data_IF_056927786553
#
_entry.id   IF_056927786553
#
_cell.length_a   1.000
_cell.length_b   1.000
_cell.length_c   1.000
_cell.angle_alpha   90.00
_cell.angle_beta   90.00
_cell.angle_gamma   90.00
#
_symmetry.space_group_name_H-M   'P 1'
#
loop_
_entity.id
_entity.type
_entity.pdbx_description
1 polymer ?
#
# COMPACT_ATOMS: atom_id res chain seq x y z
N UNK A 1 -28.43 3.87 -2.09
CA UNK A 1 -28.18 2.99 -1.24
C UNK A 1 -26.68 2.48 -1.50
N UNK A 2 -26.71 2.36 -2.80
CA UNK A 2 -25.72 2.12 -3.54
C UNK A 2 -24.15 2.36 -3.55
N UNK A 3 -24.38 3.51 -2.94
CA UNK A 3 -22.74 4.19 -2.44
C UNK A 3 -22.43 4.00 -1.62
N UNK A 4 -22.78 3.50 -0.09
CA UNK A 4 -22.56 2.87 1.06
C UNK A 4 -21.78 1.73 1.25
N UNK A 5 -22.34 0.26 0.11
CA UNK A 5 -21.73 -0.50 -0.28
C UNK A 5 -20.20 -0.59 -0.74
N UNK A 6 -20.18 0.28 -1.27
CA UNK A 6 -18.85 0.21 -1.88
C UNK A 6 -17.44 0.97 -1.19
N UNK A 7 -17.83 1.33 -0.14
CA UNK A 7 -17.48 1.94 1.03
C UNK A 7 -16.85 0.97 2.33
N UNK A 8 -17.45 -0.37 2.17
CA UNK A 8 -17.41 -1.33 3.45
C UNK A 8 -15.57 -1.89 2.84
N UNK A 9 -15.00 -2.42 3.92
CA UNK A 9 -13.66 -2.99 3.99
C UNK A 9 -14.49 -4.13 4.03
N UNK A 10 -13.97 -5.04 2.87
CA UNK A 10 -13.74 -6.61 2.75
C UNK A 10 -12.58 -7.16 3.38
N UNK A 11 -13.12 -8.36 4.49
CA UNK A 11 -11.90 -8.64 4.99
C UNK A 11 -12.64 -9.67 5.23
N UNK A 12 -10.89 -10.86 5.05
CA UNK A 12 -10.96 -12.66 4.61
C UNK A 12 -9.99 -12.96 6.06
N UNK A 13 -10.73 -13.96 6.74
CA UNK A 13 -10.11 -14.35 7.93
C UNK A 13 -10.13 -16.06 7.09
N UNK A 14 -8.42 -16.34 7.02
CA UNK A 14 -8.43 -18.09 7.16
C UNK A 14 -7.67 -18.66 8.04
N UNK A 15 -8.22 -19.76 8.66
CA UNK A 15 -8.00 -20.41 9.84
C UNK A 15 -8.10 -22.00 9.37
N UNK A 16 -7.39 -22.99 9.50
CA UNK A 16 -7.74 -24.17 9.77
C UNK A 16 -8.51 -24.20 11.12
N UNK A 17 -8.23 -23.71 12.21
CA UNK A 17 -9.59 -24.20 13.11
C UNK A 17 -10.75 -23.57 12.92
N UNK A 18 -11.61 -24.02 12.52
CA UNK A 18 -12.96 -23.16 12.84
C UNK A 18 -13.58 -22.39 13.80
N UNK A 19 -13.07 -22.49 15.17
CA UNK A 19 -13.51 -21.83 16.23
C UNK A 19 -12.82 -20.76 16.27
N UNK A 20 -11.25 -20.56 15.89
CA UNK A 20 -10.63 -19.44 15.71
C UNK A 20 -11.19 -18.43 14.82
N UNK A 21 -11.83 -19.18 13.36
CA UNK A 21 -12.20 -18.66 12.32
C UNK A 21 -13.14 -17.55 12.77
N UNK A 22 -14.51 -18.28 13.76
CA UNK A 22 -15.54 -17.80 14.45
C UNK A 22 -15.39 -16.98 15.44
N UNK A 23 -14.74 -17.10 16.68
CA UNK A 23 -14.30 -16.13 17.09
C UNK A 23 -13.64 -14.80 16.74
N UNK A 24 -12.59 -14.46 15.41
CA UNK A 24 -11.89 -13.89 14.90
C UNK A 24 -13.28 -13.06 13.93
N UNK A 25 -13.99 -13.86 13.22
CA UNK A 25 -15.20 -13.23 12.72
C UNK A 25 -16.12 -12.32 13.64
N UNK A 26 -16.76 -12.75 14.74
CA UNK A 26 -17.31 -12.01 16.01
C UNK A 26 -16.87 -10.90 16.37
N UNK A 27 -15.35 -10.87 16.24
CA UNK A 27 -14.08 -9.91 17.25
C UNK A 27 -14.44 -8.91 15.46
N UNK A 28 -14.17 -8.87 14.49
CA UNK A 28 -13.96 -7.71 13.38
C UNK A 28 -15.38 -7.49 12.99
N UNK A 29 -16.21 -8.43 13.07
CA UNK A 29 -17.38 -7.92 12.46
C UNK A 29 -17.82 -6.94 12.52
N UNK A 30 -18.47 -5.66 11.77
CA UNK A 30 -18.80 -4.44 12.01
C UNK A 30 -19.71 -4.19 10.95
N UNK A 31 -20.76 -2.81 11.03
CA UNK A 31 -21.73 -2.59 10.77
C UNK A 31 -20.46 -2.40 8.76
N UNK A 32 -19.44 -1.51 8.68
CA UNK A 32 -18.86 -1.45 7.69
C UNK A 32 -17.82 -2.09 7.40
N UNK A 33 -18.12 -3.09 7.60
CA UNK A 33 -16.68 -4.60 7.92
C UNK A 33 -18.03 -5.76 7.28
N UNK A 34 -17.52 -6.73 6.01
CA UNK A 34 -18.10 -7.43 5.38
C UNK A 34 -16.81 -8.55 5.78
N UNK A 35 -16.90 -9.55 6.66
CA UNK A 35 -16.07 -10.66 6.85
C UNK A 35 -16.44 -12.13 5.87
N UNK A 36 -15.96 -12.44 5.47
CA UNK A 36 -15.72 -14.03 4.66
C UNK A 36 -14.61 -14.68 5.24
N UNK A 37 -15.00 -16.07 5.99
CA UNK A 37 -14.16 -17.36 6.65
C UNK A 37 -13.79 -18.27 5.94
N UNK A 38 -12.48 -18.51 5.71
CA UNK A 38 -12.02 -19.78 5.00
C UNK A 38 -11.52 -20.75 5.78
N UNK A 39 -11.41 -21.67 5.64
CA UNK A 39 -10.90 -23.29 6.45
C UNK A 39 -9.51 -23.81 5.83
N UNK A 40 -9.18 -22.80 4.22
CA UNK A 40 -8.62 -23.40 3.51
C UNK A 40 -7.62 -22.49 2.88
N UNK A 41 -6.19 -22.30 2.99
CA UNK A 41 -5.52 -21.38 1.90
C UNK A 41 -6.00 -21.38 0.43
N UNK A 42 -6.01 -22.82 0.08
CA UNK A 42 -6.27 -22.75 -1.23
C UNK A 42 -7.57 -22.01 -1.68
N UNK A 43 -8.78 -22.08 -0.78
CA UNK A 43 -9.92 -21.81 -1.25
C UNK A 43 -10.18 -20.20 -1.10
N UNK A 44 -9.46 -19.48 -0.28
CA UNK A 44 -9.10 -18.47 0.22
C UNK A 44 -8.27 -17.40 -0.93
N UNK A 45 -7.17 -18.20 -1.26
CA UNK A 45 -6.99 -17.73 -2.99
C UNK A 45 -7.73 -17.67 -3.92
N UNK A 46 -8.28 -18.95 -4.52
CA UNK A 46 -9.10 -18.65 -5.17
C UNK A 46 -10.08 -17.65 -5.16
N UNK A 47 -10.49 -17.46 -3.85
CA UNK A 47 -12.04 -16.06 -3.46
C UNK A 47 -10.85 -14.84 -3.69
N UNK A 48 -10.15 -14.54 -3.27
CA UNK A 48 -8.42 -13.11 -3.53
C UNK A 48 -8.69 -12.72 -4.97
N UNK A 49 -8.22 -13.80 -5.65
CA UNK A 49 -8.11 -13.89 -6.83
C UNK A 49 -9.42 -13.43 -7.66
N UNK A 50 -10.67 -13.41 -7.42
CA UNK A 50 -12.15 -13.43 -7.76
C UNK A 50 -12.72 -12.24 -7.45
N UNK A 51 -12.66 -11.97 -6.13
CA UNK A 51 -12.78 -10.62 -5.53
C UNK A 51 -11.90 -9.65 -4.59
N UNK A 52 -11.64 -8.00 -4.32
CA UNK A 52 -11.43 -7.25 -4.23
C UNK A 52 -11.29 -7.80 -2.47
N UNK A 53 -10.24 -7.65 -1.52
CA UNK A 53 -9.88 -7.61 -0.54
C UNK A 53 -9.09 -6.54 -0.37
N UNK A 54 -9.84 -6.40 1.11
CA UNK A 54 -8.58 -4.90 1.32
C UNK A 54 -8.02 -5.27 2.67
N UNK A 55 -7.95 -6.07 3.89
CA UNK A 55 -7.83 -7.09 4.78
C UNK A 55 -7.76 -8.41 4.22
N UNK A 56 -6.67 -9.13 4.96
CA UNK A 56 -6.61 -10.35 5.49
C UNK A 56 -6.35 -11.32 6.43
N UNK A 57 -6.59 -11.79 7.11
CA UNK A 57 -6.17 -12.29 8.46
C UNK A 57 -5.84 -13.70 8.26
N UNK A 58 -4.95 -14.14 8.60
CA UNK A 58 -4.25 -15.54 7.77
C UNK A 58 -3.94 -16.29 9.55
N UNK A 59 -3.74 -17.55 9.30
CA UNK A 59 -2.57 -18.64 10.34
C UNK A 59 -1.90 -18.65 9.35
N UNK A 60 -0.30 -18.62 9.43
CA UNK A 60 0.68 -19.18 9.25
C UNK A 60 0.72 -20.59 8.71
N UNK A 61 0.63 -21.69 9.28
CA UNK A 61 0.67 -23.20 9.52
C UNK A 61 -0.84 -23.48 8.89
N UNK A 62 -0.95 -24.06 8.12
CA UNK A 62 -2.48 -24.49 7.75
C UNK A 62 -2.06 -26.08 6.26
N UNK A 63 -3.11 -26.74 6.72
CA UNK A 63 -2.22 -27.98 5.19
C UNK A 63 -2.33 -27.34 3.92
N UNK A 64 -1.70 -27.75 3.34
CA UNK A 64 -1.56 -27.65 1.52
C UNK A 64 -1.25 -26.15 1.40
N UNK A 65 -1.60 -25.34 1.69
CA UNK A 65 -1.38 -23.63 1.69
C UNK A 65 -0.84 -22.79 2.56
N UNK A 66 0.36 -22.33 3.37
CA UNK A 66 0.02 -21.65 4.37
C UNK A 66 0.15 -20.19 4.43
N UNK A 67 0.06 -19.38 5.30
CA UNK A 67 -0.01 -18.30 5.58
C UNK A 67 0.64 -17.36 4.56
N UNK A 68 2.30 -17.25 4.64
CA UNK A 68 2.94 -16.78 3.63
C UNK A 68 2.70 -16.67 1.78
N UNK A 69 1.95 -18.08 1.56
CA UNK A 69 1.72 -18.38 -0.10
C UNK A 69 0.31 -17.22 -0.23
N UNK A 70 -0.53 -17.56 1.12
CA UNK A 70 -1.36 -16.58 0.89
C UNK A 70 -1.33 -15.08 1.08
N UNK A 71 -0.14 -14.17 1.75
CA UNK A 71 -0.04 -13.14 1.85
C UNK A 71 0.85 -12.96 0.53
N UNK A 72 1.58 -13.73 -0.13
CA UNK A 72 2.46 -13.41 -1.66
C UNK A 72 1.26 -13.24 -2.81
N UNK A 73 0.35 -14.15 -2.81
CA UNK A 73 -0.78 -13.92 -3.83
C UNK A 73 -1.73 -13.10 -3.50
N UNK A 74 -2.23 -12.77 -1.93
CA UNK A 74 -3.17 -11.58 -1.92
C UNK A 74 -2.34 -10.07 -2.42
N UNK A 75 -0.89 -10.22 -2.25
CA UNK A 75 -0.04 -8.89 -2.79
C UNK A 75 0.25 -8.69 -4.03
N UNK A 76 0.17 -10.04 -4.56
CA UNK A 76 0.23 -9.85 -5.91
C UNK A 76 -1.24 -9.34 -6.73
N UNK A 77 -2.57 -9.45 -6.05
CA UNK A 77 -4.04 -9.49 -6.77
C UNK A 77 -3.63 -7.48 -6.13
N UNK A 78 -3.82 -7.47 -4.93
CA UNK A 78 -3.87 -6.05 -4.19
C UNK A 78 -2.15 -5.79 -3.76
N UNK A 79 -1.63 -5.04 -4.21
CA UNK A 79 -0.64 -4.50 -3.48
C UNK A 79 -0.50 -3.92 -2.22
N UNK A 80 -1.77 -3.25 -2.15
CA UNK A 80 -1.98 -2.36 -1.25
C UNK A 80 -2.97 -3.11 0.10
N UNK A 81 -3.17 -4.53 0.30
CA UNK A 81 -4.50 -5.47 1.02
C UNK A 81 -3.21 -5.52 2.31
N UNK A 82 -4.30 -5.23 3.24
CA UNK A 82 -3.70 -5.37 4.36
C UNK A 82 -3.33 -6.43 4.92
N UNK A 83 -2.28 -7.67 5.44
CA UNK A 83 -1.92 -8.78 5.34
C UNK A 83 -1.96 -9.07 7.24
N UNK A 84 -2.60 -9.71 8.34
CA UNK A 84 -2.13 -9.94 9.37
C UNK A 84 -2.14 -11.56 9.83
N UNK A 85 -0.79 -11.67 10.31
CA UNK A 85 -0.60 -13.30 10.07
C UNK A 85 -0.51 -13.73 12.12
N UNK A 86 -1.30 -14.54 12.05
CA UNK A 86 -1.67 -15.44 13.22
C UNK A 86 -0.67 -16.54 13.02
N UNK A 87 -0.14 -16.87 14.40
CA UNK A 87 0.47 -18.24 14.54
C UNK A 87 0.79 -18.82 15.78
N UNK A 88 0.41 -20.47 15.89
CA UNK A 88 0.64 -20.88 16.81
C UNK A 88 2.56 -21.38 17.35
N UNK A 89 2.40 -21.43 16.00
CA UNK A 89 4.65 -22.06 15.89
C UNK A 89 5.14 -21.06 15.29
N UNK A 90 5.07 -20.14 15.43
CA UNK A 90 6.35 -18.61 15.00
C UNK A 90 7.11 -18.81 15.37
N UNK A 91 8.60 -19.05 14.67
CA UNK A 91 9.92 -18.79 14.55
C UNK A 91 10.35 -17.23 14.81
N UNK A 92 11.35 -16.45 14.97
CA UNK A 92 11.58 -15.14 14.82
C UNK A 92 12.06 -15.21 13.09
N UNK A 93 12.45 -15.63 12.85
CA UNK A 93 13.06 -16.63 11.19
C UNK A 93 11.30 -16.56 10.26
N UNK A 94 10.42 -16.76 10.57
CA UNK A 94 9.21 -17.22 9.92
C UNK A 94 8.47 -14.99 10.32
N UNK A 95 8.45 -14.62 11.21
CA UNK A 95 8.47 -13.36 11.71
C UNK A 95 8.58 -12.19 10.78
N UNK A 96 10.24 -12.58 10.87
CA UNK A 96 10.96 -11.99 9.93
C UNK A 96 10.71 -11.68 8.54
N UNK A 97 10.39 -13.28 7.94
CA UNK A 97 10.23 -13.54 6.38
C UNK A 97 9.11 -12.62 6.34
N UNK A 98 7.83 -12.91 7.04
CA UNK A 98 6.25 -12.23 6.74
C UNK A 98 6.33 -10.78 6.82
N UNK A 99 7.05 -10.04 7.53
CA UNK A 99 7.62 -8.58 7.52
C UNK A 99 7.88 -8.18 6.06
N UNK A 100 9.29 -9.25 5.70
CA UNK A 100 10.04 -8.55 4.73
C UNK A 100 8.75 -9.15 3.03
N UNK A 101 8.00 -9.75 3.75
CA UNK A 101 7.46 -10.33 2.07
C UNK A 101 5.94 -9.24 2.38
N UNK A 102 5.74 -8.12 3.50
CA UNK A 102 4.98 -7.13 3.59
C UNK A 102 3.63 -7.36 4.43
N UNK A 103 3.68 -8.48 4.86
CA UNK A 103 2.60 -8.30 6.05
C UNK A 103 2.72 -6.94 6.97
N UNK A 104 1.10 -6.84 7.26
CA UNK A 104 1.35 -5.78 8.11
C UNK A 104 1.55 -6.04 9.84
N UNK A 105 1.20 -7.03 10.14
CA UNK A 105 1.38 -7.56 11.70
C UNK A 105 1.74 -8.69 12.08
N UNK A 106 2.16 -9.28 13.00
CA UNK A 106 2.64 -10.66 12.75
C UNK A 106 2.34 -10.73 14.51
N UNK A 107 1.43 -11.98 14.71
CA UNK A 107 0.47 -12.21 15.98
C UNK A 107 1.03 -13.27 16.57
N UNK A 108 1.37 -13.66 17.57
CA UNK A 108 1.48 -15.17 18.61
C UNK A 108 0.19 -15.17 19.02
N UNK A 109 -0.48 -17.01 18.94
CA UNK A 109 -1.04 -17.86 19.72
C UNK A 109 -0.56 -18.05 21.03
N UNK A 110 -1.01 -18.18 22.30
CA UNK A 110 -2.56 -17.40 22.30
C UNK A 110 -2.03 -15.81 22.67
N UNK A 111 -3.54 -15.54 21.81
CA UNK A 111 -3.72 -14.14 21.99
C UNK A 111 -4.65 -13.11 22.85
N UNK A 112 -4.75 -12.04 23.29
CA UNK A 112 -5.49 -11.58 23.55
C UNK A 112 -6.61 -10.56 22.42
N UNK A 113 -8.00 -10.79 22.68
CA UNK A 113 -8.96 -9.99 21.95
C UNK A 113 -8.57 -8.79 21.62
N UNK A 114 -8.77 -8.41 22.75
CA UNK A 114 -8.47 -6.61 22.97
C UNK A 114 -6.98 -6.31 21.92
N UNK A 115 -5.68 -7.09 22.11
CA UNK A 115 -5.02 -6.98 20.97
C UNK A 115 -5.32 -6.78 19.54
N UNK A 116 -6.16 -8.15 19.24
CA UNK A 116 -6.35 -8.47 17.84
C UNK A 116 -7.25 -7.25 17.88
N UNK A 117 -8.01 -6.94 18.63
CA UNK A 117 -9.34 -6.03 18.07
C UNK A 117 -8.21 -4.44 17.79
N UNK A 118 -7.38 -3.99 18.48
CA UNK A 118 -6.73 -3.31 18.43
C UNK A 118 -5.61 -2.98 16.78
N UNK A 119 -5.21 -4.33 16.35
CA UNK A 119 -4.35 -4.47 15.56
C UNK A 119 -5.42 -4.17 14.05
N UNK A 120 -6.63 -4.91 14.48
CA UNK A 120 -7.31 -5.06 13.05
C UNK A 120 -8.52 -3.70 12.61
N UNK A 121 -8.37 -2.89 14.17
CA UNK A 121 -8.78 -1.50 13.77
C UNK A 121 -7.53 -0.29 13.04
N UNK A 122 -6.79 -0.83 13.54
CA UNK A 122 -5.55 0.01 12.99
C UNK A 122 -5.16 -0.54 11.29
N UNK A 123 -5.61 -1.72 11.18
CA UNK A 123 -5.58 -2.07 9.71
C UNK A 123 -6.83 -1.74 9.10
N UNK A 124 -7.80 -1.65 9.63
CA UNK A 124 -8.90 -0.86 9.02
C UNK A 124 -8.72 0.57 9.07
N UNK A 125 -8.19 1.14 9.53
CA UNK A 125 -7.47 2.73 9.69
C UNK A 125 -6.13 3.08 8.10
N UNK A 126 -6.05 1.62 8.16
CA UNK A 126 -4.75 1.82 7.19
C UNK A 126 -5.24 1.91 5.87
N UNK A 127 -6.42 1.20 5.90
CA UNK A 127 -7.37 0.65 4.51
C UNK A 127 -7.82 2.29 4.22
N UNK A 128 -8.60 2.74 4.62
CA UNK A 128 -8.95 4.40 4.70
C UNK A 128 -8.21 5.34 4.58
N UNK A 129 -6.85 5.38 4.76
CA UNK A 129 -5.49 6.08 4.72
C UNK A 129 -5.20 6.23 2.83
N UNK A 130 -5.35 4.47 2.86
CA UNK A 130 -4.85 4.39 1.50
C UNK A 130 -6.01 4.87 0.31
N UNK A 131 -7.02 4.50 0.48
CA UNK A 131 -8.45 5.05 -0.19
C UNK A 131 -8.24 6.45 -0.47
N UNK A 132 -7.93 7.20 0.70
CA UNK A 132 -8.28 8.59 0.79
C UNK A 132 -7.46 8.97 0.28
N UNK A 133 -6.04 8.46 -0.10
CA UNK A 133 -4.84 9.18 -0.57
C UNK A 133 -4.28 8.85 -1.91
N UNK A 134 -5.38 7.62 -2.99
CA UNK A 134 -5.62 7.38 -3.83
C UNK A 134 -6.78 8.01 -4.87
N UNK A 135 -7.89 8.62 -3.89
CA UNK A 135 -8.98 9.50 -4.17
C UNK A 135 -8.40 10.70 -4.19
N UNK A 136 -7.46 11.62 -3.39
CA UNK A 136 -6.75 13.26 -3.17
C UNK A 136 -5.90 12.74 -5.12
N UNK A 137 -4.99 11.64 -4.80
CA UNK A 137 -3.82 11.78 -5.96
C UNK A 137 -5.07 11.89 -7.32
N UNK A 138 -6.39 11.18 -7.34
CA UNK A 138 -7.05 11.42 -8.71
C UNK A 138 -7.79 12.51 -8.98
N UNK A 139 -8.30 13.23 -7.96
CA UNK A 139 -8.64 14.77 -7.82
C UNK A 139 -7.45 15.39 -8.37
N UNK A 140 -6.09 15.18 -7.75
CA UNK A 140 -4.99 15.92 -7.84
C UNK A 140 -4.90 15.97 -9.78
N UNK A 141 -4.49 14.74 -10.00
CA UNK A 141 -4.60 14.20 -11.49
C UNK A 141 -5.29 15.02 -12.46
N UNK A 142 -7.11 14.72 -12.34
CA UNK A 142 -8.29 16.20 -12.56
C UNK A 142 -8.07 17.14 -13.35
N UNK A 143 -7.59 17.98 -11.73
CA UNK A 143 -7.15 19.74 -11.77
C UNK A 143 -6.01 19.24 -12.60
N UNK A 144 -5.27 18.98 -12.60
CA UNK A 144 -3.48 19.32 -13.45
C UNK A 144 -4.18 19.26 -14.98
N UNK A 145 -4.90 18.06 -15.23
CA UNK A 145 -5.60 17.49 -16.82
C UNK A 145 -6.01 18.72 -17.28
N UNK A 146 -6.85 19.13 -16.07
CA UNK A 146 -7.69 20.60 -16.47
C UNK A 146 -6.83 21.48 -17.00
N UNK A 147 -6.19 22.24 -15.57
CA UNK A 147 -5.10 23.14 -16.13
C UNK A 147 -3.89 23.55 -17.51
N UNK A 148 -3.62 22.10 -17.64
CA UNK A 148 -3.17 21.75 -19.20
C UNK A 148 -3.92 22.25 -20.22
N UNK A 149 -4.90 22.12 -20.01
CA UNK A 149 -5.94 22.23 -21.18
C UNK A 149 -6.16 24.11 -21.19
N UNK A 150 -6.63 24.26 -20.29
CA UNK A 150 -6.58 25.50 -20.32
C UNK A 150 -5.45 26.32 -20.76
N UNK A 151 -4.17 26.00 -20.22
CA UNK A 151 -3.20 26.52 -20.72
C UNK A 151 -3.11 26.33 -22.52
N UNK A 152 -3.49 25.35 -22.68
CA UNK A 152 -3.63 24.87 -24.37
C UNK A 152 -4.42 25.78 -25.34
N UNK A 153 -5.01 25.79 -24.71
CA UNK A 153 -6.68 26.62 -25.54
C UNK A 153 -5.93 28.66 -25.37
N UNK A 154 -5.30 28.84 -24.57
CA UNK A 154 -4.77 30.06 -24.48
C UNK A 154 -3.45 30.34 -25.43
N UNK A 155 -2.64 29.47 -25.61
CA UNK A 155 -1.45 29.04 -26.49
C UNK A 155 -1.42 28.61 -27.49
N UNK A 156 -2.38 28.72 -28.60
CA UNK A 156 -2.61 28.20 -30.25
C UNK A 156 -0.87 27.47 -30.34
N UNK A 157 -0.84 26.13 -30.34
CA UNK A 157 -0.19 25.15 -31.69
C UNK A 157 0.90 24.84 -31.40
N UNK A 158 1.89 25.40 -30.52
CA UNK A 158 3.41 25.15 -30.51
C UNK A 158 4.09 24.18 -29.38
N UNK A 159 3.04 23.67 -28.42
CA UNK A 159 3.48 22.88 -27.12
C UNK A 159 3.66 21.07 -27.20
N UNK A 160 3.07 20.71 -28.13
CA UNK A 160 2.97 19.11 -28.70
C UNK A 160 3.70 18.00 -27.57
N UNK A 161 4.67 17.96 -28.02
CA UNK A 161 5.75 17.05 -27.64
C UNK A 161 6.32 17.50 -26.96
N UNK A 162 6.50 18.19 -26.12
CA UNK A 162 7.54 18.54 -25.01
C UNK A 162 6.86 18.33 -23.68
N UNK A 163 5.14 18.67 -24.08
CA UNK A 163 4.33 18.73 -22.65
C UNK A 163 4.07 16.48 -22.35
N UNK A 164 4.16 16.07 -23.52
CA UNK A 164 4.08 14.52 -22.80
C UNK A 164 4.95 13.91 -22.14
N UNK A 165 6.24 14.71 -22.73
CA UNK A 165 7.51 13.96 -21.96
C UNK A 165 7.85 14.71 -20.73
N UNK A 166 7.27 15.49 -20.32
CA UNK A 166 7.74 16.24 -18.85
C UNK A 166 6.27 15.75 -18.05
N UNK A 167 5.21 15.04 -18.44
CA UNK A 167 3.79 14.65 -18.00
C UNK A 167 4.27 13.21 -17.46
N UNK A 168 4.84 12.80 -18.21
CA UNK A 168 4.98 11.37 -17.21
C UNK A 168 6.39 11.19 -16.69
N UNK A 169 6.86 11.94 -16.99
CA UNK A 169 8.14 12.64 -15.75
C UNK A 169 7.91 12.75 -14.58
N UNK A 170 7.06 13.59 -14.54
CA UNK A 170 5.84 14.22 -12.94
C UNK A 170 4.90 13.11 -12.55
N UNK A 171 4.46 12.46 -13.34
CA UNK A 171 3.03 10.82 -12.91
C UNK A 171 4.47 10.64 -12.06
N UNK A 172 5.58 9.63 -12.82
CA UNK A 172 6.37 8.44 -12.26
C UNK A 172 6.90 9.81 -10.73
N UNK A 173 7.54 10.70 -10.85
CA UNK A 173 7.50 11.30 -9.19
C UNK A 173 6.55 11.03 -8.55
N UNK A 174 5.52 11.78 -8.13
CA UNK A 174 4.90 11.48 -7.13
C UNK A 174 4.19 9.89 -6.94
N UNK A 175 4.05 8.96 -7.79
CA UNK A 175 4.08 7.70 -7.91
C UNK A 175 5.45 6.73 -6.80
N UNK A 176 6.69 7.49 -6.88
CA UNK A 176 7.50 7.14 -6.72
C UNK A 176 7.54 7.66 -4.73
N UNK A 177 6.77 8.44 -4.59
CA UNK A 177 7.12 8.83 -3.05
C UNK A 177 6.27 8.58 -2.38
N UNK A 178 5.41 7.44 -2.43
CA UNK A 178 4.63 6.89 -1.16
C UNK A 178 5.65 6.41 0.21
N UNK A 179 5.85 7.21 1.44
CA UNK A 179 6.81 7.02 2.28
C UNK A 179 6.07 5.27 2.90
N UNK A 180 7.21 4.95 2.96
CA UNK A 180 6.61 3.40 3.25
C UNK A 180 6.56 2.35 2.34
N UNK A 181 6.40 2.57 1.08
CA UNK A 181 6.61 1.11 -0.04
C UNK A 181 8.02 0.75 -0.44
N UNK A 182 9.21 1.43 -0.29
CA UNK A 182 10.63 1.32 -0.90
C UNK A 182 11.19 0.93 -0.27
N UNK A 183 10.88 0.45 0.93
CA UNK A 183 11.69 -0.42 1.99
C UNK A 183 11.98 -2.06 2.26
N UNK A 184 10.52 -2.89 0.96
CA UNK A 184 10.38 -3.91 0.80
C UNK A 184 10.23 -4.64 -0.51
N UNK A 185 10.15 -4.06 -1.72
CA UNK A 185 10.74 -4.18 -2.89
C UNK A 185 12.55 -4.41 -3.16
N UNK A 186 12.62 -5.53 -3.18
CA UNK A 186 13.91 -6.35 -4.00
C UNK A 186 14.05 -5.90 -5.21
N UNK A 187 13.95 -4.52 -5.36
CA UNK A 187 14.20 -3.96 -6.90
C UNK A 187 15.99 -4.39 -7.31
N UNK A 188 16.36 -5.22 -8.52
CA UNK A 188 18.13 -5.26 -8.53
C UNK A 188 18.97 -3.45 -7.58
N UNK A 189 19.77 -3.34 -7.35
CA UNK A 189 20.04 -2.59 -6.88
C UNK A 189 20.96 -1.89 -8.15
N UNK A 190 19.86 -0.76 -8.54
CA UNK A 190 20.72 0.41 -9.13
C UNK A 190 21.19 1.47 -8.66
N UNK A 191 22.39 1.84 -8.23
CA UNK A 191 22.62 2.75 -7.48
C UNK A 191 21.42 4.07 -7.58
N UNK A 192 21.18 4.54 -6.22
CA UNK A 192 20.11 5.70 -6.77
C UNK A 192 20.69 6.47 -7.01
N UNK A 193 20.09 7.42 -8.80
CA UNK A 193 20.67 8.69 -9.35
C UNK A 193 20.54 9.89 -8.59
N UNK A 194 21.03 10.15 -7.22
CA UNK A 194 20.96 11.53 -6.79
C UNK A 194 20.86 12.64 -7.74
N UNK A 195 22.20 12.38 -8.67
CA UNK A 195 22.26 13.38 -9.69
C UNK A 195 20.94 14.25 -10.47
N UNK A 196 20.46 12.80 -10.95
CA UNK A 196 18.94 12.96 -12.00
C UNK A 196 18.08 13.69 -10.56
N UNK A 197 17.75 12.87 -8.91
CA UNK A 197 16.70 13.63 -8.36
C UNK A 197 16.88 15.28 -7.72
N UNK A 198 18.48 15.40 -7.94
CA UNK A 198 18.97 16.96 -7.79
C UNK A 198 18.39 17.58 -8.94
N UNK A 199 18.68 17.43 -10.31
CA UNK A 199 18.06 18.17 -11.08
C UNK A 199 16.55 18.36 -11.41
N UNK A 200 15.82 17.10 -11.05
CA UNK A 200 14.45 17.29 -10.73
C UNK A 200 14.02 18.47 -10.05
N UNK A 201 14.72 18.36 -8.73
CA UNK A 201 14.12 19.34 -7.29
C UNK A 201 14.36 20.72 -8.46
N UNK A 202 15.71 20.68 -8.40
CA UNK A 202 15.75 22.30 -8.97
C UNK A 202 15.00 22.81 -10.17
N UNK A 203 14.62 21.68 -11.32
CA UNK A 203 13.62 22.37 -11.93
C UNK A 203 11.97 22.56 -11.12
N UNK A 204 11.52 21.76 -10.37
CA UNK A 204 10.78 21.74 -9.26
C UNK A 204 10.65 23.70 -8.92
N UNK A 205 11.54 23.65 -8.37
CA UNK A 205 11.74 25.44 -8.31
C UNK A 205 11.98 26.30 -9.17
N UNK A 206 12.38 25.93 -10.16
CA UNK A 206 12.04 27.07 -11.16
C UNK A 206 11.16 27.23 -11.66
N UNK A 207 10.66 26.25 -11.84
CA UNK A 207 8.84 25.71 -12.33
C UNK A 207 7.68 26.41 -11.63
N UNK A 208 8.61 27.58 -10.49
CA UNK A 208 7.80 27.50 -9.34
C UNK A 208 6.68 26.86 -8.16
N UNK A 209 6.74 25.29 -8.42
CA UNK A 209 5.90 24.75 -7.85
C UNK A 209 6.93 24.13 -6.91
N UNK A 210 8.18 24.37 -6.02
CA UNK A 210 8.68 24.25 -4.26
C UNK A 210 9.16 25.67 -4.09
N UNK A 211 8.62 26.22 -3.15
CA UNK A 211 9.22 27.07 -2.31
C UNK A 211 10.53 27.38 -1.70
N UNK A 212 11.15 28.08 -1.52
CA UNK A 212 12.56 28.47 -1.17
C UNK A 212 12.62 27.32 -0.39
N UNK A 213 12.47 26.98 0.93
CA UNK A 213 11.98 26.62 2.19
C UNK A 213 11.83 24.80 2.13
N UNK A 214 10.61 24.62 0.95
CA UNK A 214 11.09 23.24 0.78
C UNK A 214 11.61 22.41 -0.01
N UNK A 215 12.44 23.64 -1.35
CA UNK A 215 13.78 22.82 -1.88
C UNK A 215 14.73 22.77 -1.35
N UNK A 216 15.45 23.83 -0.19
CA UNK A 216 15.95 23.64 0.76
C UNK A 216 15.98 22.02 1.66
N UNK A 217 15.25 21.96 2.08
CA UNK A 217 15.11 21.07 2.85
C UNK A 217 15.00 19.66 2.16
N UNK A 218 14.60 19.39 0.89
CA UNK A 218 14.41 18.01 0.08
C UNK A 218 15.93 17.82 -0.21
N UNK A 219 16.52 19.20 -0.92
CA UNK A 219 18.06 19.52 -1.25
C UNK A 219 19.12 18.54 -0.16
N UNK A 220 18.54 18.74 1.18
CA UNK A 220 19.62 18.72 2.58
C UNK A 220 19.52 17.01 2.62
N UNK A 221 18.05 16.75 2.40
CA UNK A 221 17.74 15.13 2.49
C UNK A 221 18.68 14.40 1.54
N UNK A 222 18.56 14.88 0.45
CA UNK A 222 19.56 14.10 -0.30
C UNK A 222 20.52 14.14 -0.39
N UNK A 223 21.55 14.65 -0.08
CA UNK A 223 22.72 15.35 0.31
C UNK A 223 23.00 14.62 1.57
N UNK A 224 22.44 14.47 2.61
CA UNK A 224 22.14 13.21 3.69
C UNK A 224 22.37 11.47 3.46
N UNK A 225 21.47 11.10 2.43
CA UNK A 225 21.68 10.57 1.74
C UNK A 225 22.98 9.81 1.32
N UNK A 226 23.62 10.84 0.80
CA UNK A 226 24.92 10.63 -0.08
C UNK A 226 26.41 10.60 0.88
N UNK A 227 25.99 11.07 2.06
CA UNK A 227 26.97 10.77 2.84
C UNK A 227 26.98 9.48 3.81
N UNK A 228 26.21 8.60 3.95
CA UNK A 228 26.04 7.35 4.29
C UNK A 228 26.32 5.71 3.27
N UNK A 229 27.10 6.64 2.24
CA UNK A 229 27.75 5.56 1.45
C UNK A 229 29.17 5.50 1.16
N UNK A 230 29.74 6.35 2.05
CA UNK A 230 31.49 6.17 2.19
C UNK A 230 31.98 5.31 3.07
#
# INVERSE_FOLDING_TARGET
>A
MKQAQDSAIRSVIIDDDRTIGDILKDLVSKEYVSVEVFNSGVEAIEFITREPVDVVITDLIMPRVGGLEVLRQAKVMNPDVVVIIITGHGSLETAIQAIREGAYDYIKKPFKLQEMEVIFNNAVERVNLIRENTQLLKELKEAYDQLVAIKKERKGGDYQQKAQQDRIARLNFFSSHRPGLHLMRGAPMGEPNYFEQLQNISTLKRDGLLTEKEFRTLKAHLMKGLKTHE
#
